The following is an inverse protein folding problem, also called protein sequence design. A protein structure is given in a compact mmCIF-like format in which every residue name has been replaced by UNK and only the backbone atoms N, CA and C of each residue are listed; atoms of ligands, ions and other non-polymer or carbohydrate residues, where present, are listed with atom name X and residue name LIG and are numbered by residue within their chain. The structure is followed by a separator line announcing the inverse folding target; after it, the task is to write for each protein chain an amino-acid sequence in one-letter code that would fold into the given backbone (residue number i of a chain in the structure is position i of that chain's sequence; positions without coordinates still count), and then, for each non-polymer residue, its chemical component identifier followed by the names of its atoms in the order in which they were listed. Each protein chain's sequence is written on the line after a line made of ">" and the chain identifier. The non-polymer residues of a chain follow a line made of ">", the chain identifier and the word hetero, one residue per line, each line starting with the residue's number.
data_IF_738516225060
#
_entry.id   IF_738516225060
#
_cell.length_a   1.000
_cell.length_b   1.000
_cell.length_c   1.000
_cell.angle_alpha   90.00
_cell.angle_beta   90.00
_cell.angle_gamma   90.00
#
_symmetry.space_group_name_H-M   'P 1'
#
loop_
_entity.id
_entity.type
_entity.pdbx_description
1 polymer ?
#
# COMPACT_ATOMS: atom_id res chain seq x y z
N UNK A 1 32.39 -18.66 -2.36
CA UNK A 1 31.51 -19.13 -3.85
C UNK A 1 30.62 -19.54 -3.26
N UNK A 2 29.16 -19.10 -3.05
CA UNK A 2 28.30 -20.42 -2.28
C UNK A 2 28.01 -21.48 -3.45
N UNK A 3 27.55 -22.40 -2.35
CA UNK A 3 27.31 -23.43 -2.86
C UNK A 3 25.81 -23.00 -3.91
N UNK A 4 25.66 -24.45 -4.93
CA UNK A 4 24.20 -24.52 -5.39
C UNK A 4 23.10 -24.32 -4.62
N UNK A 5 23.07 -25.17 -3.62
CA UNK A 5 22.01 -25.43 -2.25
C UNK A 5 21.91 -23.75 -1.54
N UNK A 6 23.21 -23.57 -1.07
CA UNK A 6 23.35 -21.95 -0.71
C UNK A 6 22.73 -20.85 -1.86
N UNK A 7 23.27 -20.75 -2.88
CA UNK A 7 22.07 -20.07 -4.02
C UNK A 7 20.83 -20.16 -3.60
N UNK A 8 20.10 -21.48 -3.95
CA UNK A 8 18.74 -21.80 -4.17
C UNK A 8 18.14 -21.40 -2.60
N UNK A 9 18.58 -21.18 -1.27
CA UNK A 9 18.16 -20.99 -0.22
C UNK A 9 17.81 -19.61 -0.05
N UNK A 10 19.08 -19.00 -0.47
CA UNK A 10 19.34 -17.50 -0.06
C UNK A 10 18.17 -17.38 -1.26
N UNK A 11 18.14 -17.91 -2.27
CA UNK A 11 16.85 -17.06 -3.70
C UNK A 11 15.36 -17.50 -2.82
N UNK A 12 15.45 -18.55 -2.11
CA UNK A 12 14.25 -18.46 -1.74
C UNK A 12 13.89 -17.76 -0.51
N UNK A 13 14.35 -17.31 0.00
CA UNK A 13 15.13 -16.02 1.38
C UNK A 13 14.36 -15.00 0.51
N UNK A 14 15.06 -14.56 -0.67
CA UNK A 14 14.45 -13.00 -1.22
C UNK A 14 13.48 -13.41 -1.74
N UNK A 15 13.24 -14.57 -2.11
CA UNK A 15 11.76 -14.47 -2.69
C UNK A 15 10.70 -14.52 -1.76
N UNK A 16 11.03 -15.01 -0.62
CA UNK A 16 10.04 -15.04 0.44
C UNK A 16 10.31 -13.37 1.08
N UNK A 17 11.16 -13.07 1.40
CA UNK A 17 11.35 -11.56 1.74
C UNK A 17 10.48 -10.34 0.48
N UNK A 18 9.36 -9.71 1.23
CA UNK A 18 8.71 -8.95 0.47
C UNK A 18 9.82 -7.72 0.24
N UNK A 19 10.66 -7.21 1.00
CA UNK A 19 11.60 -6.19 0.93
C UNK A 19 12.31 -5.99 -1.10
N UNK A 20 12.45 -7.07 -1.46
CA UNK A 20 13.14 -6.98 -2.84
C UNK A 20 14.09 -6.89 -2.66
N UNK A 21 14.95 -7.23 -3.63
CA UNK A 21 17.04 -7.11 -3.53
C UNK A 21 16.96 -5.67 -2.85
N UNK A 22 18.03 -5.54 -2.21
CA UNK A 22 18.39 -4.33 -1.53
C UNK A 22 19.02 -3.41 -2.33
N UNK A 23 18.06 -2.67 -2.80
CA UNK A 23 18.44 -1.46 -3.84
C UNK A 23 18.94 -0.23 -3.59
N UNK A 24 20.11 0.33 -3.19
CA UNK A 24 20.85 1.58 -2.60
C UNK A 24 20.79 2.30 -3.15
N UNK A 25 20.39 2.77 -4.11
CA UNK A 25 20.04 3.83 -5.37
C UNK A 25 18.59 4.07 -5.48
N UNK A 26 18.29 5.10 -5.31
CA UNK A 26 17.16 5.61 -5.24
C UNK A 26 17.03 6.00 -7.16
N UNK A 27 15.89 5.29 -7.48
CA UNK A 27 15.26 5.20 -8.54
C UNK A 27 13.97 6.55 -9.26
N UNK A 28 14.55 7.63 -9.80
CA UNK A 28 13.91 8.54 -9.93
C UNK A 28 12.47 8.33 -10.88
N UNK A 29 12.32 7.98 -11.97
CA UNK A 29 11.24 6.67 -12.78
C UNK A 29 10.04 6.29 -11.62
N UNK A 30 10.57 5.51 -10.52
CA UNK A 30 9.62 4.83 -9.12
C UNK A 30 9.08 6.67 -8.51
N UNK A 31 10.29 7.14 -8.58
CA UNK A 31 9.30 8.67 -7.48
C UNK A 31 8.40 9.47 -8.26
N UNK A 32 8.60 9.34 -9.27
CA UNK A 32 8.08 10.01 -10.27
C UNK A 32 6.41 9.13 -10.46
N UNK A 33 6.57 7.65 -10.80
CA UNK A 33 5.33 7.25 -11.01
C UNK A 33 4.70 7.10 -9.56
N UNK A 34 5.47 7.33 -8.68
CA UNK A 34 4.71 7.17 -7.34
C UNK A 34 3.71 8.45 -7.34
N UNK A 35 4.42 9.78 -7.71
CA UNK A 35 3.34 10.90 -7.34
C UNK A 35 2.55 11.15 -8.62
N UNK A 36 2.57 10.18 -9.45
CA UNK A 36 1.24 10.22 -10.35
C UNK A 36 0.56 9.11 -10.21
N UNK A 37 0.60 8.43 -9.27
CA UNK A 37 -0.19 7.53 -8.95
C UNK A 37 -1.36 7.44 -8.61
N UNK A 38 -2.44 7.75 -8.89
CA UNK A 38 -3.92 7.79 -8.16
C UNK A 38 -3.84 6.63 -7.07
N UNK A 39 -3.63 5.44 -7.06
CA UNK A 39 -3.66 4.56 -6.24
C UNK A 39 -2.59 4.81 -4.77
N UNK A 40 -1.67 5.79 -5.09
CA UNK A 40 -0.85 6.67 -4.17
C UNK A 40 -1.87 7.49 -3.29
N UNK A 41 -2.38 8.15 -3.65
CA UNK A 41 -3.10 9.14 -3.28
C UNK A 41 -4.17 8.47 -2.72
N UNK A 42 -5.28 7.67 -2.73
CA UNK A 42 -5.94 7.13 -2.22
C UNK A 42 -5.27 6.89 -0.74
N UNK A 43 -4.57 6.00 -1.09
CA UNK A 43 -3.63 5.24 0.33
C UNK A 43 -3.56 6.43 1.36
N UNK A 44 -2.94 7.36 0.70
CA UNK A 44 -2.55 8.73 1.51
C UNK A 44 -3.29 9.56 2.12
N UNK A 45 -5.21 9.58 1.64
CA UNK A 45 -6.28 10.04 2.15
C UNK A 45 -6.76 9.18 2.78
N UNK A 46 -6.73 7.90 2.55
CA UNK A 46 -6.72 6.90 3.94
C UNK A 46 -5.75 6.62 4.97
N UNK A 47 -5.03 7.16 4.82
CA UNK A 47 -4.19 7.24 6.25
C UNK A 47 -4.71 8.86 6.73
N UNK A 48 -5.05 9.73 5.82
CA UNK A 48 -5.10 11.22 6.91
C UNK A 48 -6.07 10.82 8.03
N UNK A 49 -7.63 10.28 6.82
CA UNK A 49 -8.44 10.08 7.31
C UNK A 49 -8.57 9.32 8.68
N UNK A 50 -7.97 8.24 8.77
CA UNK A 50 -7.48 7.32 10.31
C UNK A 50 -6.91 8.08 11.00
N UNK A 51 -6.03 8.51 10.72
CA UNK A 51 -4.98 9.78 11.78
C UNK A 51 -5.78 10.65 12.47
N UNK A 52 -6.94 11.33 11.72
CA UNK A 52 -7.62 12.39 12.51
C UNK A 52 -8.06 12.03 13.75
N UNK A 53 -8.87 11.02 13.46
CA UNK A 53 -9.20 10.93 15.31
C UNK A 53 -8.28 10.04 16.29
N UNK A 54 -6.84 9.73 15.29
CA UNK A 54 -5.73 9.67 16.99
C UNK A 54 -5.37 10.81 17.87
N UNK A 55 -5.17 12.00 16.93
CA UNK A 55 -4.61 13.52 17.35
C UNK A 55 -5.84 13.84 18.92
N UNK A 56 -6.86 13.18 18.72
CA UNK A 56 -7.96 13.30 19.29
C UNK A 56 -8.08 12.75 20.76
N UNK A 57 -7.92 11.84 21.08
CA UNK A 57 -7.83 10.45 21.95
C UNK A 57 -7.49 10.67 23.33
N UNK A 58 -7.24 11.95 23.54
CA UNK A 58 -6.93 12.11 24.92
C UNK A 58 -8.33 11.77 25.85
N UNK A 59 -9.37 11.96 25.54
CA UNK A 59 -10.72 11.31 25.91
C UNK A 59 -11.44 10.14 25.83
N UNK A 60 -11.15 9.55 24.69
CA UNK A 60 -12.16 8.36 24.20
C UNK A 60 -11.15 7.29 24.19
N UNK A 61 -10.79 6.38 24.93
CA UNK A 61 -9.80 5.12 25.25
C UNK A 61 -10.65 3.93 24.43
N UNK A 62 -12.03 4.08 24.63
CA UNK A 62 -12.37 2.74 23.63
C UNK A 62 -12.61 2.71 22.06
N UNK A 63 -13.16 3.42 21.85
CA UNK A 63 -13.04 3.84 19.91
C UNK A 63 -11.31 3.79 19.42
N UNK A 64 -10.50 4.44 19.98
CA UNK A 64 -8.78 4.52 20.20
C UNK A 64 -8.70 3.41 20.09
N UNK A 65 -8.49 2.62 20.84
CA UNK A 65 -7.43 1.06 20.43
C UNK A 65 -8.02 0.17 19.14
N UNK A 66 -9.30 0.24 18.46
CA UNK A 66 -9.35 -0.03 17.09
C UNK A 66 -8.72 0.66 16.18
N UNK A 67 -7.98 1.69 16.65
CA UNK A 67 -7.07 2.48 15.51
C UNK A 67 -5.68 2.41 15.94
N UNK A 68 -5.19 1.64 16.92
CA UNK A 68 -3.80 1.50 17.13
C UNK A 68 -3.31 0.41 16.22
N UNK A 69 -4.50 -0.59 15.59
CA UNK A 69 -4.17 -1.18 14.36
C UNK A 69 -4.06 -0.64 13.03
N UNK A 70 -4.23 0.58 12.74
CA UNK A 70 -4.83 1.04 11.87
C UNK A 70 -3.36 1.30 10.50
N UNK A 71 -2.08 1.51 11.25
CA UNK A 71 -1.45 1.90 10.77
C UNK A 71 -0.25 0.22 10.36
N UNK A 72 -0.39 -0.46 11.07
CA UNK A 72 0.07 -1.85 10.92
C UNK A 72 -0.74 -2.14 9.69
N UNK A 73 -2.27 -2.08 9.75
CA UNK A 73 -2.57 -2.68 7.87
C UNK A 73 -2.47 -1.84 7.24
N UNK A 74 -2.33 -0.60 6.79
CA UNK A 74 -1.68 0.09 5.89
C UNK A 74 -0.39 -0.09 5.33
N UNK A 75 0.77 -0.43 6.36
CA UNK A 75 1.19 -0.97 5.92
C UNK A 75 1.80 -2.40 5.32
N UNK A 76 1.20 -3.29 5.77
CA UNK A 76 0.58 -4.85 5.50
C UNK A 76 0.14 -4.64 3.67
N UNK A 77 -0.81 -3.71 3.90
CA UNK A 77 -1.81 -3.27 2.42
C UNK A 77 -0.69 -3.17 1.72
N UNK A 78 0.12 -1.62 1.95
CA UNK A 78 1.20 -1.27 0.68
C UNK A 78 2.45 -2.53 0.31
N UNK A 79 2.54 -3.27 1.55
CA UNK A 79 4.10 -4.06 1.15
C UNK A 79 3.35 -5.35 0.00
N UNK A 80 1.93 -5.65 0.18
CA UNK A 80 1.37 -6.81 -0.07
C UNK A 80 1.02 -6.07 -1.83
N UNK A 81 1.26 -4.93 -2.30
CA UNK A 81 0.42 -4.31 -3.09
C UNK A 81 1.27 -3.13 -3.92
N UNK A 82 2.21 -2.58 -3.57
CA UNK A 82 3.35 -1.99 -4.28
C UNK A 82 4.78 -3.34 -4.64
N UNK A 83 4.99 -2.71 -5.64
CA UNK A 83 6.22 -3.21 -6.32
C UNK A 83 7.60 -2.52 -6.20
N UNK A 84 9.01 -2.51 -6.03
CA UNK A 84 10.06 -1.39 -6.57
C UNK A 84 10.37 -1.38 -5.31
N UNK A 85 11.75 -1.13 -4.92
CA UNK A 85 12.06 -0.64 -3.57
C UNK A 85 12.25 0.64 -3.48
N UNK A 86 12.60 1.25 -4.61
CA UNK A 86 11.68 2.78 -4.30
C UNK A 86 11.09 3.68 -4.47
N UNK A 87 9.92 2.68 -4.47
CA UNK A 87 8.37 3.19 -4.67
C UNK A 87 8.09 2.73 -3.67
N UNK A 88 8.12 1.63 -3.03
CA UNK A 88 7.48 1.29 -1.55
C UNK A 88 8.10 2.42 -0.56
N UNK A 89 9.36 2.50 -0.31
CA UNK A 89 10.07 3.64 0.39
C UNK A 89 9.41 5.01 0.09
N UNK A 90 9.43 5.59 -1.20
CA UNK A 90 8.41 6.78 -1.27
C UNK A 90 7.17 6.32 -1.12
N UNK A 91 6.26 5.49 -0.54
CA UNK A 91 5.16 5.54 -0.38
C UNK A 91 4.75 5.39 1.22
N UNK A 92 6.12 4.74 1.30
CA UNK A 92 5.63 4.75 3.17
C UNK A 92 6.53 6.57 3.64
N UNK A 93 7.72 6.81 3.12
CA UNK A 93 7.59 8.08 3.58
C UNK A 93 6.54 9.08 4.10
N UNK A 94 5.43 9.07 2.29
CA UNK A 94 3.99 9.76 2.47
C UNK A 94 3.46 9.35 3.39
N UNK A 95 3.24 7.88 3.93
CA UNK A 95 2.53 7.50 5.28
C UNK A 95 2.75 8.08 6.45
N UNK A 96 4.15 8.51 6.39
CA UNK A 96 4.23 8.90 7.62
C UNK A 96 4.55 10.21 7.88
N UNK A 97 4.20 11.12 6.77
CA UNK A 97 4.14 12.61 6.89
C UNK A 97 2.74 13.02 6.71
N UNK A 98 1.83 11.82 6.34
CA UNK A 98 0.42 12.22 6.41
C UNK A 98 -0.59 12.28 7.87
N UNK A 99 -0.22 10.51 8.38
CA UNK A 99 0.07 10.13 9.86
C UNK A 99 0.27 11.57 11.10
N UNK A 100 1.44 12.26 10.57
CA UNK A 100 2.10 13.46 12.05
C UNK A 100 0.85 14.24 11.13
N UNK A 101 0.57 14.62 9.96
CA UNK A 101 -0.76 15.91 9.60
C UNK A 101 -1.65 15.44 9.87
N UNK A 102 -2.45 13.97 10.06
CA UNK A 102 -3.69 13.67 10.62
C UNK A 102 -4.00 14.08 12.11
N UNK A 103 -2.49 13.51 12.94
CA UNK A 103 -2.56 13.60 14.21
C UNK A 103 -2.70 15.11 14.56
N UNK A 104 -1.95 16.03 13.81
CA UNK A 104 -2.15 17.61 14.52
C UNK A 104 -3.34 17.98 14.13
N UNK A 105 -3.96 17.89 12.78
CA UNK A 105 -5.43 18.22 12.71
C UNK A 105 -6.50 17.81 13.48
N UNK A 106 -6.22 16.36 13.64
CA UNK A 106 -6.81 15.43 14.95
C UNK A 106 -7.15 16.85 16.57
N UNK A 107 -5.87 16.77 17.07
CA UNK A 107 -6.01 18.01 18.21
C UNK A 107 -7.26 19.08 17.69
N UNK A 108 -7.20 19.50 16.99
CA UNK A 108 -7.94 20.78 16.58
C UNK A 108 -9.46 20.69 16.82
N UNK A 109 -9.91 18.82 16.59
CA UNK A 109 -11.26 18.86 15.93
C UNK A 109 -12.02 18.84 17.29
N UNK A 110 -11.23 18.81 18.54
CA UNK A 110 -12.17 18.50 19.72
C UNK A 110 -11.68 19.71 20.68
N UNK A 111 -11.87 21.06 20.51
CA UNK A 111 -11.24 22.21 21.42
C UNK A 111 -12.73 22.00 22.59
N UNK A 112 -11.92 22.85 23.70
CA UNK A 112 -12.40 22.87 25.30
C UNK A 112 -13.69 23.31 25.56
N UNK A 113 -14.16 23.87 24.26
CA UNK A 113 -14.98 24.96 24.31
C UNK A 113 -16.60 23.67 23.86
N UNK A 114 -16.43 22.87 23.33
CA UNK A 114 -17.19 22.06 23.08
C UNK A 114 -17.27 20.83 23.99
N UNK A 115 -16.32 21.06 25.48
CA UNK A 115 -16.50 19.94 26.55
C UNK A 115 -18.44 19.96 27.19
N UNK A 116 -18.48 18.86 27.56
CA UNK A 116 -17.97 17.85 28.20
C UNK A 116 -18.42 16.69 26.80
N UNK A 117 -19.50 17.54 25.43
CA UNK A 117 -20.34 16.15 25.09
C UNK A 117 -18.95 16.16 23.72
N UNK A 118 -18.44 17.33 22.86
CA UNK A 118 -17.90 16.99 21.73
C UNK A 118 -18.89 16.97 20.58
N UNK A 119 -19.85 17.41 20.49
CA UNK A 119 -20.78 16.65 19.39
C UNK A 119 -20.46 16.71 18.10
N UNK A 120 -19.35 18.47 17.76
CA UNK A 120 -19.16 18.67 16.10
C UNK A 120 -18.30 17.44 16.01
N UNK A 121 -17.19 17.38 17.14
CA UNK A 121 -15.26 16.34 16.74
C UNK A 121 -16.77 15.26 16.47
N UNK A 122 -17.43 14.38 17.25
CA UNK A 122 -18.42 13.59 16.99
C UNK A 122 -19.29 13.21 15.82
N UNK A 123 -19.12 13.96 15.60
CA UNK A 123 -20.01 14.11 14.06
C UNK A 123 -19.09 13.91 12.55
N UNK A 124 -17.93 15.14 12.84
CA UNK A 124 -16.68 15.17 12.03
C UNK A 124 -16.27 13.70 11.82
N UNK A 125 -15.87 12.97 13.14
CA UNK A 125 -15.60 11.04 13.32
C UNK A 125 -16.38 10.72 12.45
N UNK A 126 -17.88 10.62 12.46
CA UNK A 126 -18.57 9.78 12.10
C UNK A 126 -18.52 9.71 10.57
N UNK A 127 -18.70 11.20 10.33
CA UNK A 127 -18.70 11.45 8.86
C UNK A 127 -16.94 10.80 8.03
N UNK A 128 -15.96 10.75 8.33
CA UNK A 128 -14.98 10.41 7.95
C UNK A 128 -14.61 8.57 7.63
N UNK A 129 -15.30 8.37 8.63
CA UNK A 129 -15.46 6.86 8.85
C UNK A 129 -16.09 6.24 8.08
N UNK A 130 -17.44 7.00 7.65
CA UNK A 130 -18.29 6.67 6.32
C UNK A 130 -17.84 7.12 4.82
N UNK A 131 -17.01 7.95 4.87
CA UNK A 131 -15.91 8.27 3.47
C UNK A 131 -14.67 7.50 3.53
N UNK A 132 -14.27 6.97 4.47
CA UNK A 132 -12.94 5.83 4.87
C UNK A 132 -13.91 4.49 3.95
N UNK A 133 -14.66 3.82 4.69
CA UNK A 133 -15.85 2.83 3.68
C UNK A 133 -15.71 3.03 2.55
N UNK A 134 -16.22 3.81 1.99
CA UNK A 134 -16.49 4.25 0.45
C UNK A 134 -14.86 4.44 -0.32
N UNK A 135 -13.99 4.76 0.27
CA UNK A 135 -12.77 4.89 -0.06
C UNK A 135 -12.18 3.56 -0.03
N UNK A 136 -12.38 2.43 0.97
CA UNK A 136 -12.41 1.24 0.72
C UNK A 136 -11.80 0.31 -0.20
N UNK A 137 -13.82 0.49 -0.53
CA UNK A 137 -14.46 -0.14 -1.92
C UNK A 137 -14.03 0.23 -2.86
N UNK A 138 -13.83 1.75 -3.14
CA UNK A 138 -13.40 1.86 -4.13
C UNK A 138 -11.86 1.60 -4.89
N UNK A 139 -11.03 1.55 -3.56
CA UNK A 139 -9.59 1.04 -3.34
C UNK A 139 -9.76 -0.08 -4.52
N UNK A 140 -10.73 -1.28 -3.73
CA UNK A 140 -11.08 -2.86 -3.77
C UNK A 140 -11.33 -2.79 -5.55
N UNK A 141 -12.32 -1.88 -5.32
CA UNK A 141 -13.02 -2.15 -7.29
C UNK A 141 -11.41 -1.88 -8.20
N UNK A 142 -11.09 -1.14 -7.79
CA UNK A 142 -9.71 -0.43 -8.59
C UNK A 142 -8.95 -1.65 -8.81
N UNK A 143 -8.40 -2.10 -7.52
CA UNK A 143 -7.28 -3.66 -7.78
C UNK A 143 -7.82 -4.21 -8.39
N UNK A 144 -9.40 -4.71 -7.83
CA UNK A 144 -9.78 -5.90 -8.87
C UNK A 144 -10.18 -5.96 -10.75
N UNK A 145 -10.04 -4.80 -10.56
CA UNK A 145 -10.00 -4.23 -12.18
C UNK A 145 -8.66 -4.09 -12.67
N UNK A 146 -7.55 -3.75 -12.32
CA UNK A 146 -6.59 -3.97 -12.36
C UNK A 146 -6.00 -5.24 -12.29
N UNK A 147 -6.53 -5.88 -11.66
CA UNK A 147 -5.81 -7.56 -11.68
C UNK A 147 -6.43 -8.44 -13.08
N UNK A 148 -8.14 -7.88 -13.14
CA UNK A 148 -8.77 -8.50 -14.19
C UNK A 148 -8.03 -8.12 -15.91
N UNK A 149 -7.68 -6.76 -16.03
CA UNK A 149 -6.80 -5.87 -17.02
C UNK A 149 -5.84 -7.09 -17.22
N UNK A 150 -4.92 -6.99 -16.11
CA UNK A 150 -3.54 -7.78 -16.28
C UNK A 150 -3.46 -9.22 -16.62
N UNK A 151 -4.51 -9.98 -15.80
CA UNK A 151 -4.97 -11.44 -16.05
C UNK A 151 -5.63 -11.23 -17.89
N UNK A 152 -6.10 -10.53 -18.40
CA UNK A 152 -6.41 -10.36 -20.00
C UNK A 152 -5.07 -10.22 -20.75
N UNK A 153 -4.35 -9.44 -20.76
CA UNK A 153 -2.79 -9.21 -20.85
C UNK A 153 -1.84 -10.29 -21.16
N UNK A 154 -2.52 -11.11 -19.92
CA UNK A 154 -1.10 -12.30 -19.83
C UNK A 154 -1.77 -13.40 -20.64
N UNK A 155 -3.15 -13.60 -21.19
CA UNK A 155 -3.49 -14.31 -21.40
C UNK A 155 -3.62 -14.33 -23.24
N UNK A 156 -3.73 -13.13 -23.33
CA UNK A 156 -2.89 -12.09 -24.96
C UNK A 156 -1.58 -12.56 -25.55
N UNK A 157 -0.87 -12.28 -24.12
CA UNK A 157 0.39 -12.45 -24.55
C UNK A 157 0.74 -14.17 -24.90
N UNK A 158 0.68 -15.05 -23.27
CA UNK A 158 0.24 -16.32 -23.69
C UNK A 158 0.23 -17.00 -24.97
N UNK A 159 -1.10 -16.72 -25.60
CA UNK A 159 -1.60 -17.09 -27.14
C UNK A 159 -0.50 -16.33 -28.26
N UNK A 160 -0.21 -15.30 -28.25
CA UNK A 160 0.31 -14.36 -29.34
C UNK A 160 2.06 -15.02 -29.11
N UNK A 161 2.55 -15.83 -27.93
CA UNK A 161 3.80 -15.86 -28.45
C UNK A 161 3.62 -17.64 -28.29
N UNK A 162 2.52 -18.57 -27.70
CA UNK A 162 2.57 -19.55 -28.15
C UNK A 162 3.12 -20.12 -26.64
N UNK A 163 3.25 -19.22 -25.51
CA UNK A 163 3.94 -19.74 -24.09
C UNK A 163 2.84 -20.88 -23.84
N UNK A 164 4.23 -21.87 -23.03
CA UNK A 164 3.68 -23.48 -22.05
C UNK A 164 3.65 -22.74 -20.57
N UNK A 165 3.02 -23.32 -19.63
CA UNK A 165 2.85 -22.86 -18.18
C UNK A 165 4.44 -22.30 -17.72
N UNK A 166 5.42 -23.44 -18.11
CA UNK A 166 6.65 -23.58 -17.54
C UNK A 166 7.53 -22.31 -17.95
N UNK A 167 7.16 -21.64 -19.28
CA UNK A 167 7.66 -20.39 -20.09
C UNK A 167 6.81 -19.14 -19.17
N UNK A 168 6.01 -19.19 -19.11
CA UNK A 168 5.29 -18.11 -18.39
C UNK A 168 5.98 -18.57 -16.83
N UNK A 169 6.51 -19.30 -16.08
CA UNK A 169 6.83 -19.44 -14.58
C UNK A 169 8.23 -18.65 -14.88
N UNK A 170 9.37 -19.86 -15.84
CA UNK A 170 10.33 -18.80 -16.46
C UNK A 170 10.59 -17.16 -16.35
N UNK A 171 9.43 -16.80 -17.33
CA UNK A 171 9.39 -15.30 -17.07
C UNK A 171 9.01 -14.45 -16.18
N UNK A 172 8.01 -15.33 -15.01
CA UNK A 172 8.15 -14.34 -13.60
C UNK A 172 9.19 -14.42 -12.80
N UNK A 173 9.89 -16.04 -12.67
CA UNK A 173 10.96 -15.61 -12.19
C UNK A 173 11.95 -14.94 -12.73
N UNK A 174 11.91 -14.37 -13.85
CA UNK A 174 13.18 -13.43 -14.35
C UNK A 174 12.62 -12.02 -13.64
N UNK A 175 11.30 -11.80 -14.55
CA UNK A 175 10.82 -10.76 -13.70
C UNK A 175 10.95 -10.14 -12.11
N UNK A 176 11.44 -11.59 -10.90
CA UNK A 176 11.41 -11.15 -9.97
C UNK A 176 12.39 -10.92 -9.12
N UNK A 177 13.12 -11.35 -10.22
CA UNK A 177 15.03 -10.95 -10.24
C UNK A 177 14.77 -8.94 -10.28
N UNK A 178 14.22 -8.70 -11.34
CA UNK A 178 13.62 -7.52 -12.04
C UNK A 178 13.41 -6.17 -10.77
N UNK A 179 14.16 -5.39 -10.09
CA UNK A 179 13.52 -4.43 -9.34
C UNK A 179 12.49 -3.29 -10.28
N UNK A 180 11.60 -4.01 -10.63
CA UNK A 180 10.24 -3.64 -11.68
C UNK A 180 9.15 -2.95 -10.45
N UNK A 181 8.45 -1.81 -10.91
CA UNK A 181 7.62 -1.25 -10.22
C UNK A 181 5.83 -2.42 -10.76
N UNK A 182 5.36 -2.19 -9.68
CA UNK A 182 3.90 -3.21 -9.45
C UNK A 182 3.18 -2.75 -11.15
N UNK A 183 3.24 -1.43 -11.68
CA UNK A 183 2.73 -1.30 -12.80
C UNK A 183 3.66 -2.09 -14.18
N UNK A 184 5.00 -2.05 -13.75
CA UNK A 184 5.52 -2.52 -15.25
C UNK A 184 5.49 -4.23 -15.01
N UNK A 185 5.50 -4.62 -13.83
CA UNK A 185 5.60 -6.27 -13.71
C UNK A 185 3.98 -6.39 -13.65
N UNK A 186 3.95 -7.43 -15.00
CA UNK A 186 2.31 -8.49 -15.38
C UNK A 186 2.21 -9.70 -14.41
N UNK A 187 3.21 -9.96 -13.93
CA UNK A 187 2.71 -11.11 -12.85
C UNK A 187 2.60 -10.44 -11.59
N UNK A 188 2.66 -8.82 -11.10
CA UNK A 188 2.15 -8.47 -10.17
C UNK A 188 0.66 -8.79 -9.75
N UNK A 189 0.24 -9.30 -8.76
CA UNK A 189 -1.33 -9.18 -8.39
C UNK A 189 -1.58 -8.58 -7.59
N UNK A 190 -2.34 -7.02 -7.62
CA UNK A 190 -2.82 -6.49 -6.48
C UNK A 190 -3.79 -7.40 -5.58
N UNK A 191 -3.18 -6.66 -4.18
CA UNK A 191 -4.50 -7.22 -3.39
C UNK A 191 -5.41 -6.62 -2.60
N UNK A 192 -6.80 -7.25 -2.83
CA UNK A 192 -8.19 -6.79 -3.11
C UNK A 192 -8.82 -7.08 -1.93
#
# INVERSE_FOLDING_TARGET
>A
MLTAEERIAALERVRDDQGGTENKKIKRDQVVETLLDIRTWLIVLTVMLTSVPNGGISNWIYIATCFGSALSTIYAYNASNTSGNTKKSTINALILVTFALGNIIGTEIFPPKDAPDYIPGKIAIMTLIVIQLGLSFLIRWINLRLNKNKRARMAELKERYGWTDADVEKARERHAFLDLTDKQNLFFVYTA
#
